data_IF_361152775143
#
_entry.id   IF_361152775143
#
_cell.length_a   1.000
_cell.length_b   1.000
_cell.length_c   1.000
_cell.angle_alpha   90.00
_cell.angle_beta   90.00
_cell.angle_gamma   90.00
#
_symmetry.space_group_name_H-M   'P 1'
#
loop_
_entity.id
_entity.type
_entity.pdbx_description
1 polymer ?
#
# COMPACT_ATOMS: atom_id res chain seq x y z
N UNK A 1 -4.64 -1.11 14.08
CA UNK A 1 -5.80 0.16 14.21
C UNK A 1 -5.47 1.52 14.27
N UNK A 2 -4.86 1.92 15.75
CA UNK A 2 -4.52 2.78 15.89
C UNK A 2 -4.16 3.63 14.27
N UNK A 3 -3.12 3.45 13.74
CA UNK A 3 -2.63 4.12 12.72
C UNK A 3 -3.26 4.52 11.55
N UNK A 4 -4.52 3.21 11.37
CA UNK A 4 -5.81 3.74 10.47
C UNK A 4 -6.69 4.67 11.18
N UNK A 5 -6.92 4.88 12.17
CA UNK A 5 -8.02 5.90 13.01
C UNK A 5 -7.20 7.33 12.94
N UNK A 6 -5.81 7.34 13.06
CA UNK A 6 -4.92 8.79 13.41
C UNK A 6 -5.53 9.82 12.25
N UNK A 7 -5.22 9.32 10.62
CA UNK A 7 -5.83 10.56 10.00
C UNK A 7 -6.71 11.10 9.68
N UNK A 8 -8.10 9.94 10.42
CA UNK A 8 -9.34 10.64 9.94
C UNK A 8 -10.02 11.61 11.54
N UNK A 9 -9.18 11.15 12.47
CA UNK A 9 -8.79 11.87 14.12
C UNK A 9 -8.14 13.65 13.52
N UNK A 10 -7.14 13.13 12.82
CA UNK A 10 -6.46 14.90 12.39
C UNK A 10 -7.41 15.52 11.51
N UNK A 11 -8.21 14.89 10.15
CA UNK A 11 -8.67 15.39 9.29
C UNK A 11 -10.27 16.15 9.44
N UNK A 12 -10.90 15.00 10.55
CA UNK A 12 -12.24 15.37 11.03
C UNK A 12 -12.48 16.95 11.94
N UNK A 13 -13.85 17.04 11.78
CA UNK A 13 -14.09 18.44 12.49
C UNK A 13 -14.34 17.92 14.10
N UNK A 14 -14.50 16.77 14.08
CA UNK A 14 -14.99 16.29 15.52
C UNK A 14 -14.29 14.63 15.33
N UNK A 15 -14.30 14.48 16.87
CA UNK A 15 -14.28 12.50 17.17
C UNK A 15 -16.01 11.81 16.21
N UNK A 16 -17.10 12.23 16.19
CA UNK A 16 -18.32 11.67 15.68
C UNK A 16 -17.89 11.96 14.17
N UNK A 17 -17.24 12.72 13.58
CA UNK A 17 -17.38 13.01 12.03
C UNK A 17 -15.94 11.52 11.60
N UNK A 18 -14.93 11.66 12.47
CA UNK A 18 -13.82 10.59 12.56
C UNK A 18 -14.05 9.18 12.74
N UNK A 19 -14.80 9.07 13.56
CA UNK A 19 -15.82 7.65 13.58
C UNK A 19 -16.03 7.04 12.96
N UNK A 20 -17.42 8.08 12.24
CA UNK A 20 -18.63 8.05 11.07
C UNK A 20 -17.54 7.59 10.00
N UNK A 21 -16.58 8.33 10.20
CA UNK A 21 -15.71 7.71 8.40
C UNK A 21 -14.56 6.52 8.40
N UNK A 22 -13.90 6.50 10.31
CA UNK A 22 -13.24 5.53 10.09
C UNK A 22 -14.09 4.04 10.05
N UNK A 23 -15.29 4.08 10.52
CA UNK A 23 -16.21 3.01 10.40
C UNK A 23 -16.37 2.43 9.19
N UNK A 24 -16.82 3.66 8.13
CA UNK A 24 -17.40 3.28 6.46
C UNK A 24 -15.73 2.41 6.05
N UNK A 25 -14.82 3.15 6.44
CA UNK A 25 -13.76 2.42 5.68
C UNK A 25 -13.13 0.90 5.88
N UNK A 26 -13.86 0.61 7.61
CA UNK A 26 -13.55 -0.39 7.87
C UNK A 26 -14.77 -1.69 7.42
N UNK A 27 -15.90 -1.26 7.34
CA UNK A 27 -16.88 -1.73 7.25
C UNK A 27 -17.62 -2.00 5.89
N UNK A 28 -17.01 -1.05 5.07
CA UNK A 28 -17.96 -0.81 3.61
C UNK A 28 -16.33 -0.97 2.47
N UNK A 29 -15.60 -0.09 2.53
CA UNK A 29 -14.29 -0.20 1.70
C UNK A 29 -13.54 -1.43 1.83
N UNK A 30 -13.39 -1.42 3.14
CA UNK A 30 -12.10 -2.73 3.60
C UNK A 30 -12.44 -3.43 4.60
N UNK A 31 -13.66 -4.34 4.54
CA UNK A 31 -13.80 -5.34 5.15
C UNK A 31 -13.37 -6.34 5.44
N UNK A 32 -12.46 -7.13 4.39
CA UNK A 32 -11.49 -8.18 5.00
C UNK A 32 -9.96 -7.95 5.71
N UNK A 33 -10.20 -6.69 6.29
CA UNK A 33 -8.65 -6.17 6.40
C UNK A 33 -9.08 -6.55 8.14
N UNK A 34 -10.25 -6.55 8.50
CA UNK A 34 -10.68 -6.75 9.84
C UNK A 34 -11.37 -7.66 10.23
N UNK A 35 -11.88 -8.37 9.50
CA UNK A 35 -12.41 -9.64 9.44
C UNK A 35 -11.56 -10.84 9.64
N UNK A 36 -12.34 -11.39 10.54
CA UNK A 36 -11.51 -13.01 10.32
C UNK A 36 -9.88 -12.87 10.39
N UNK A 37 -9.09 -13.71 10.02
CA UNK A 37 -7.36 -13.69 9.71
C UNK A 37 -6.91 -12.66 9.38
N UNK A 38 -7.85 -11.41 8.69
CA UNK A 38 -7.30 -10.72 8.01
C UNK A 38 -6.92 -10.61 6.33
N UNK A 39 -7.73 -11.18 6.07
CA UNK A 39 -7.49 -12.52 4.63
C UNK A 39 -7.21 -11.69 3.70
N UNK A 40 -8.16 -10.10 3.77
CA UNK A 40 -7.90 -9.41 2.88
C UNK A 40 -6.34 -8.67 2.50
N UNK A 41 -5.58 -8.56 3.72
CA UNK A 41 -4.29 -7.81 4.04
C UNK A 41 -3.46 -9.07 3.05
N UNK A 42 -3.95 -10.06 3.27
CA UNK A 42 -2.74 -11.17 3.22
C UNK A 42 -2.97 -11.42 1.53
N UNK A 43 -4.02 -11.42 1.01
CA UNK A 43 -4.57 -11.19 -0.42
C UNK A 43 -3.38 -9.82 -0.99
N UNK A 44 -3.90 -8.70 -0.53
CA UNK A 44 -3.08 -7.55 -0.81
C UNK A 44 -1.73 -7.67 -1.07
N UNK A 45 -1.01 -8.57 0.52
CA UNK A 45 0.39 -8.85 0.17
C UNK A 45 0.90 -9.77 -0.74
N UNK A 46 0.21 -10.36 -1.27
CA UNK A 46 0.21 -11.34 -2.70
C UNK A 46 0.44 -11.01 -3.88
N UNK A 47 -0.65 -9.69 -3.87
CA UNK A 47 -0.34 -8.86 -5.09
C UNK A 47 0.74 -7.66 -5.34
N UNK A 48 0.97 -7.61 -4.31
CA UNK A 48 2.19 -6.81 -4.26
C UNK A 48 3.05 -7.24 -4.90
N UNK A 49 3.99 -8.59 -4.56
CA UNK A 49 4.52 -9.57 -5.45
C UNK A 49 4.39 -9.71 -6.82
N UNK A 50 3.00 -10.02 -7.17
CA UNK A 50 2.37 -10.15 -8.32
C UNK A 50 2.38 -9.28 -8.83
N UNK A 51 2.27 -8.06 -8.68
CA UNK A 51 1.94 -6.41 -9.31
C UNK A 51 3.58 -6.12 -9.53
N UNK A 52 4.64 -6.65 -8.77
CA UNK A 52 6.06 -6.04 -8.26
C UNK A 52 6.66 -6.85 -9.62
N UNK A 53 6.39 -7.83 -9.72
CA UNK A 53 6.92 -9.22 -10.87
C UNK A 53 6.69 -8.93 -12.44
N UNK A 54 5.58 -8.04 -12.67
CA UNK A 54 4.77 -7.60 -13.83
C UNK A 54 5.31 -6.24 -13.80
N UNK A 55 5.77 -5.27 -13.18
CA UNK A 55 6.19 -3.96 -13.23
C UNK A 55 7.31 -3.88 -13.51
N UNK A 56 8.30 -4.49 -12.47
CA UNK A 56 9.54 -4.90 -12.70
C UNK A 56 10.29 -5.97 -12.39
N UNK A 57 10.15 -7.27 -13.44
CA UNK A 57 10.75 -8.48 -13.10
C UNK A 57 12.06 -8.28 -12.33
N UNK A 58 13.15 -7.51 -12.92
CA UNK A 58 14.19 -7.70 -12.53
C UNK A 58 14.52 -7.41 -11.10
N UNK A 59 13.75 -6.36 -10.33
CA UNK A 59 13.84 -6.80 -8.74
C UNK A 59 12.86 -7.19 -8.01
N UNK A 60 11.59 -7.83 -8.47
CA UNK A 60 11.16 -8.86 -7.96
C UNK A 60 12.01 -10.22 -8.07
N UNK A 61 12.33 -10.65 -9.06
CA UNK A 61 13.51 -11.72 -8.85
C UNK A 61 15.00 -11.68 -7.63
N UNK A 62 15.33 -10.60 -7.86
CA UNK A 62 16.33 -9.94 -6.58
C UNK A 62 15.53 -10.24 -4.88
N UNK A 63 14.11 -10.01 -5.04
CA UNK A 63 14.14 -9.98 -3.38
C UNK A 63 13.57 -11.55 -3.31
N UNK A 64 13.05 -12.11 -4.35
CA UNK A 64 12.58 -13.59 -4.28
C UNK A 64 13.71 -14.34 -4.27
N UNK A 65 15.28 -14.08 -4.95
CA UNK A 65 16.19 -15.14 -4.54
C UNK A 65 17.12 -14.80 -3.18
N UNK A 66 16.12 -13.59 -2.81
CA UNK A 66 17.05 -13.62 -0.69
C UNK A 66 15.73 -13.89 0.18
N UNK A 67 15.20 -14.36 -0.22
CA UNK A 67 13.58 -14.84 0.21
C UNK A 67 12.85 -13.88 0.82
N UNK A 68 13.06 -12.55 0.10
CA UNK A 68 12.13 -11.44 0.93
C UNK A 68 10.99 -11.77 0.10
N UNK A 69 9.42 -12.66 0.55
CA UNK A 69 7.99 -11.78 -0.19
C UNK A 69 7.30 -10.63 0.24
N UNK A 70 7.04 -9.94 0.10
CA UNK A 70 5.76 -8.49 0.55
C UNK A 70 5.03 -8.86 1.70
N UNK A 71 5.15 -10.07 1.81
CA UNK A 71 5.11 -10.49 3.79
C UNK A 71 5.57 -9.94 5.05
N UNK A 72 6.77 -10.28 4.35
CA UNK A 72 8.21 -9.82 5.54
C UNK A 72 8.49 -8.60 5.52
N UNK A 73 7.77 -7.37 4.30
CA UNK A 73 8.36 -6.08 4.28
C UNK A 73 7.23 -4.75 3.82
N UNK A 74 6.25 -5.59 3.76
CA UNK A 74 5.00 -4.78 3.12
C UNK A 74 3.84 -4.70 3.93
N UNK A 75 3.47 -5.86 4.98
CA UNK A 75 2.33 -5.81 6.04
C UNK A 75 2.14 -5.09 6.58
N UNK A 76 2.62 -3.34 7.02
CA UNK A 76 2.18 -2.41 7.50
C UNK A 76 1.78 -1.30 6.74
N UNK A 77 2.39 -1.77 5.47
CA UNK A 77 2.24 -0.64 4.58
C UNK A 77 0.81 -0.87 3.86
N UNK A 78 0.50 -2.19 3.77
CA UNK A 78 -0.44 -2.93 2.97
C UNK A 78 -2.37 -2.77 4.07
N UNK A 79 -1.34 -2.90 5.03
CA UNK A 79 -2.72 -2.57 6.30
C UNK A 79 -2.79 -1.45 6.72
N UNK A 80 -2.22 -0.39 6.83
CA UNK A 80 -2.70 1.01 6.89
C UNK A 80 -2.51 1.89 5.74
N UNK A 81 -2.84 1.18 4.68
CA UNK A 81 -2.84 2.03 3.44
C UNK A 81 -1.73 2.93 3.44
N UNK A 82 -0.56 2.66 3.71
CA UNK A 82 1.27 3.78 3.96
C UNK A 82 0.55 4.46 5.12
N UNK A 83 -0.81 4.90 5.72
CA UNK A 83 -0.41 5.86 6.74
C UNK A 83 1.31 5.16 7.63
N UNK A 84 1.57 3.94 8.16
CA UNK A 84 2.32 3.79 8.76
C UNK A 84 4.11 4.37 8.16
N UNK A 85 3.76 5.72 7.20
CA UNK A 85 5.26 5.72 6.82
C UNK A 85 5.26 7.33 6.63
N UNK A 86 5.69 7.93 7.70
CA UNK A 86 5.58 9.59 7.89
C UNK A 86 5.90 10.28 6.29
N UNK A 87 5.56 11.54 6.39
CA UNK A 87 5.15 12.24 7.39
C UNK A 87 3.81 12.36 6.75
N UNK A 88 2.55 12.43 8.16
CA UNK A 88 1.51 12.70 7.97
C UNK A 88 0.57 13.79 7.02
N UNK A 89 1.44 14.73 6.83
CA UNK A 89 0.52 15.62 5.30
C UNK A 89 0.71 14.99 4.38
N UNK A 90 1.35 14.17 4.23
CA UNK A 90 1.83 13.53 3.14
C UNK A 90 0.90 11.87 3.11
N UNK A 91 0.46 11.56 3.95
CA UNK A 91 -0.40 10.32 4.13
C UNK A 91 -1.78 10.81 3.69
N UNK A 92 -2.35 12.11 3.91
CA UNK A 92 -3.54 12.88 3.97
C UNK A 92 -3.55 13.14 2.11
N UNK A 93 -2.46 13.92 1.77
CA UNK A 93 -2.32 13.92 0.41
C UNK A 93 -2.91 12.11 -0.34
N UNK A 94 -2.17 11.14 -0.19
CA UNK A 94 -2.07 10.03 -0.65
C UNK A 94 -3.01 9.77 -0.54
N UNK A 95 -3.84 9.57 0.83
CA UNK A 95 -5.68 9.41 1.35
C UNK A 95 -6.52 9.91 0.72
N UNK A 96 -6.27 11.19 0.14
CA UNK A 96 -7.37 11.82 -0.85
C UNK A 96 -7.21 10.94 -2.36
N UNK A 97 -6.01 10.27 -2.52
CA UNK A 97 -6.10 10.05 -4.26
C UNK A 97 -6.75 8.66 -4.11
N UNK A 98 -6.33 7.79 -2.54
CA UNK A 98 -6.99 6.14 -2.42
C UNK A 98 -8.57 6.43 -2.46
N UNK A 99 -9.18 7.92 -1.70
CA UNK A 99 -10.75 7.87 -1.69
C UNK A 99 -11.68 8.47 -2.57
N UNK A 100 -10.54 9.05 -3.54
CA UNK A 100 -11.11 9.80 -5.28
C UNK A 100 -11.12 8.20 -6.14
N UNK A 101 -10.12 7.62 -6.12
CA UNK A 101 -10.39 6.28 -7.28
C UNK A 101 -10.32 4.64 -6.35
N UNK A 102 -10.67 4.52 -4.81
CA UNK A 102 -10.81 3.46 -4.15
C UNK A 102 -9.12 3.19 -3.73
N UNK A 103 -9.72 2.70 -1.95
CA UNK A 103 -8.03 2.65 -1.58
C UNK A 103 -8.03 1.19 -1.55
N UNK A 104 -8.46 0.13 -2.84
CA UNK A 104 -7.52 -1.15 -3.60
C UNK A 104 -6.27 -0.66 -4.13
N UNK A 105 -6.35 0.60 -5.22
CA UNK A 105 -4.84 1.26 -5.48
C UNK A 105 -3.95 1.27 -4.49
N UNK A 106 -3.82 1.12 -2.59
CA UNK A 106 -2.93 1.12 -2.35
C UNK A 106 -1.95 -0.09 -2.64
N UNK A 107 -1.87 -1.26 -3.18
CA UNK A 107 -1.45 -2.38 -3.81
C UNK A 107 -0.36 -1.43 -4.60
N UNK A 108 -0.58 -0.72 -5.33
CA UNK A 108 0.11 -0.07 -6.89
C UNK A 108 0.71 0.96 -6.13
N UNK A 109 0.61 1.90 -5.15
CA UNK A 109 1.17 2.70 -4.60
C UNK A 109 1.99 1.80 -3.56
N UNK A 110 2.52 0.85 -3.12
CA UNK A 110 3.29 0.13 -2.79
C UNK A 110 4.41 -0.21 -3.60
N UNK A 111 3.76 -0.68 -4.44
CA UNK A 111 4.88 -1.12 -5.60
C UNK A 111 5.10 -0.08 -6.45
N UNK A 112 4.72 1.34 -6.62
CA UNK A 112 5.34 2.61 -6.91
C UNK A 112 6.42 3.21 -5.99
N UNK A 113 6.19 2.84 -4.78
CA UNK A 113 7.10 3.16 -3.85
C UNK A 113 8.69 2.53 -3.96
N UNK A 114 8.32 1.08 -4.05
CA UNK A 114 9.79 0.02 -4.18
C UNK A 114 10.21 0.31 -5.93
N UNK A 115 9.49 0.84 -6.79
CA UNK A 115 9.94 1.10 -8.03
C UNK A 115 11.36 2.46 -7.77
N UNK A 116 10.24 3.25 -6.70
CA UNK A 116 10.92 4.82 -6.83
C UNK A 116 12.41 4.26 -6.00
N UNK A 117 12.51 3.34 -5.34
CA UNK A 117 13.70 3.05 -4.32
C UNK A 117 14.59 1.80 -5.27
N UNK A 118 14.51 1.72 -5.80
CA UNK A 118 14.61 0.31 -6.60
C UNK A 118 16.59 0.07 -6.78
N UNK A 119 16.70 1.34 -7.03
CA UNK A 119 18.71 1.75 -6.92
C UNK A 119 19.06 1.06 -5.73
N UNK A 120 18.35 1.97 -4.75
CA UNK A 120 18.75 1.13 -3.28
C UNK A 120 18.87 0.24 -2.91
N UNK A 121 17.51 -0.59 -2.88
CA UNK A 121 17.21 -1.65 -3.07
C UNK A 121 18.45 -3.01 -3.87
N UNK A 122 18.36 -2.86 -4.76
CA UNK A 122 19.45 -3.87 -5.96
C UNK A 122 21.11 -3.65 -5.37
N UNK A 123 21.09 -2.28 -5.06
CA UNK A 123 22.68 -2.34 -4.25
C UNK A 123 22.87 -2.28 -3.14
N UNK A 124 22.35 -2.73 -2.69
CA UNK A 124 21.79 -2.90 -1.31
C UNK A 124 22.77 -4.61 -1.22
N UNK A 125 24.00 -4.80 -0.07
CA UNK A 125 23.94 -6.30 0.49
C UNK A 125 23.17 -6.97 1.52
N UNK A 126 22.18 -6.01 1.62
CA UNK A 126 21.17 -6.48 2.96
C UNK A 126 19.45 -5.68 2.60
N UNK A 127 19.00 -5.94 1.84
CA UNK A 127 17.87 -5.30 1.13
C UNK A 127 16.64 -5.16 2.25
N UNK A 128 16.86 -6.20 2.88
CA UNK A 128 15.88 -6.33 3.88
C UNK A 128 15.82 -5.23 5.56
N UNK A 129 17.52 -4.46 5.00
CA UNK A 129 17.36 -3.29 5.98
C UNK A 129 16.99 -2.12 5.02
N UNK A 130 16.99 -2.00 3.94
CA UNK A 130 16.14 -1.22 3.21
C UNK A 130 14.58 -1.02 3.33
N UNK A 131 14.40 -1.90 3.16
CA UNK A 131 12.72 -2.16 2.85
C UNK A 131 12.12 -2.02 4.04
N UNK A 132 12.78 -2.67 5.61
CA UNK A 132 12.16 -2.11 7.01
C UNK A 132 11.79 -0.51 7.05
N UNK A 133 12.71 0.07 6.57
CA UNK A 133 12.03 1.84 6.54
C UNK A 133 12.16 2.14 4.70
N UNK A 134 10.93 2.17 4.93
CA UNK A 134 10.70 3.02 3.72
C UNK A 134 10.95 4.05 3.98
N UNK A 135 11.73 5.15 2.58
CA UNK A 135 11.33 6.37 3.27
C UNK A 135 10.61 7.11 2.86
N UNK A 136 10.58 8.69 3.67
CA UNK A 136 9.45 9.57 4.06
C UNK A 136 8.63 9.46 2.36
N UNK A 137 6.99 9.50 2.52
CA UNK A 137 6.19 9.50 1.76
C UNK A 137 6.43 10.95 1.02
N UNK A 138 6.47 10.75 -1.09
CA UNK A 138 5.80 11.71 -1.23
C UNK A 138 4.58 11.51 -2.30
N UNK A 139 3.84 12.28 -1.96
CA UNK A 139 2.57 11.71 -2.47
C UNK A 139 2.27 12.00 -3.73
N UNK A 140 2.75 13.13 -4.31
CA UNK A 140 2.77 13.42 -5.55
C UNK A 140 3.80 12.62 -6.52
N UNK A 141 4.79 12.27 -6.18
CA UNK A 141 5.69 10.73 -6.92
C UNK A 141 5.04 9.85 -7.17
N UNK A 142 4.53 8.99 -5.54
CA UNK A 142 3.74 7.82 -5.57
C UNK A 142 2.40 7.94 -6.75
N UNK A 143 1.84 9.01 -6.51
CA UNK A 143 0.46 8.92 -7.48
C UNK A 143 0.97 9.36 -9.09
N UNK A 144 2.20 9.63 -9.25
CA UNK A 144 2.56 10.09 -10.27
C UNK A 144 2.63 8.26 -11.12
N UNK A 145 3.92 8.06 -10.46
CA UNK A 145 4.38 6.55 -10.63
C UNK A 145 3.26 5.41 -10.72
N UNK A 146 2.09 5.74 -9.61
CA UNK A 146 0.85 4.78 -9.82
C UNK A 146 0.05 4.67 -11.04
N UNK A 147 0.19 6.05 -11.51
CA UNK A 147 -1.01 6.25 -12.81
C UNK A 147 0.07 5.75 -13.82
N UNK A 148 1.20 5.42 -14.12
CA UNK A 148 2.04 4.95 -14.96
C UNK A 148 1.79 3.43 -15.21
N UNK A 149 2.17 2.85 -13.34
CA UNK A 149 2.05 1.13 -13.27
C UNK A 149 0.54 0.73 -13.32
N UNK A 150 -0.21 1.46 -13.75
CA UNK A 150 -1.62 1.04 -13.95
C UNK A 150 -2.06 0.15 -15.04
N UNK A 151 -1.55 1.39 -16.52
CA UNK A 151 -1.41 1.23 -18.03
C UNK A 151 -0.81 -0.64 -18.08
N UNK A 152 0.27 -0.79 -17.17
CA UNK A 152 0.83 -2.18 -17.41
C UNK A 152 0.13 -3.29 -16.51
N UNK A 153 -0.87 -3.12 -16.03
CA UNK A 153 -1.53 -3.79 -15.26
C UNK A 153 -2.86 -5.13 -16.25
N UNK A 154 -2.56 -5.75 -16.35
CA UNK A 154 -3.75 -6.51 -16.99
C UNK A 154 -4.95 -6.47 -16.22
N UNK A 155 -5.87 -7.08 -17.00
CA UNK A 155 -7.36 -6.92 -16.43
C UNK A 155 -8.06 -7.42 -15.50
N UNK A 156 -7.48 -9.25 -15.68
CA UNK A 156 -7.48 -10.11 -14.48
C UNK A 156 -7.03 -9.83 -13.45
N UNK A 157 -5.73 -9.48 -13.26
CA UNK A 157 -5.19 -8.66 -12.20
C UNK A 157 -5.44 -7.16 -11.17
N UNK A 158 -6.07 -6.61 -12.23
CA UNK A 158 -6.73 -5.56 -11.71
C UNK A 158 -7.82 -5.97 -11.47
N UNK A 159 -8.77 -6.71 -11.83
CA UNK A 159 -10.05 -7.15 -10.98
C UNK A 159 -9.33 -8.26 -9.71
N UNK A 160 -8.58 -8.30 -9.50
CA UNK A 160 -7.71 -9.10 -8.22
C UNK A 160 -7.97 -8.00 -7.17
N UNK A 161 -7.29 -7.20 -7.66
CA UNK A 161 -6.88 -5.82 -7.15
C UNK A 161 -7.55 -4.91 -6.82
N UNK A 162 -8.98 -4.62 -7.10
CA UNK A 162 -9.89 -4.45 -6.90
C UNK A 162 -10.86 -5.05 -5.83
N UNK A 163 -11.11 -6.02 -5.49
CA UNK A 163 -11.94 -7.16 -5.18
C UNK A 163 -10.97 -7.39 -3.72
N UNK A 164 -9.76 -7.32 -3.09
CA UNK A 164 -8.66 -7.87 -2.51
C UNK A 164 -9.41 -7.39 -0.70
N UNK A 165 -10.21 -5.90 -1.08
CA UNK A 165 -10.21 -5.63 0.26
C UNK A 165 -11.79 -6.07 1.08
N UNK A 166 -12.40 -7.14 0.05
CA UNK A 166 -13.74 -7.21 0.13
C UNK A 166 -13.90 -8.84 1.49
#
# INVERSE_FOLDING_TARGET
MNVLAAPFLYAARSEGEAFAAFHTLLTRECPAYIRGAMTGVHRGLALVDKVLAIVDPRLSMYLTAKGLSAEIYAFPSVLTLCACTPPLPEVLKLWDFLFAYGPHLNILCIVAQLTIMRSQILQSPSPNKVLRSFPPLNADLIKSVTIGIIKQIPDDVYADIAVHAQ
#
